data_IF_379339601016
#
_entry.id   IF_379339601016
#
_cell.length_a   1.000
_cell.length_b   1.000
_cell.length_c   1.000
_cell.angle_alpha   90.00
_cell.angle_beta   90.00
_cell.angle_gamma   90.00
#
_symmetry.space_group_name_H-M   'P 1'
#
loop_
_entity.id
_entity.type
_entity.pdbx_description
1 polymer ?
#
# COMPACT_ATOMS: atom_id res chain seq x y z
N UNK A 1 -8.89 -2.05 12.56
CA UNK A 1 -9.14 -1.89 11.18
C UNK A 1 -9.46 -3.23 10.20
N UNK A 2 -9.92 -3.21 9.72
CA UNK A 2 -9.83 -4.62 8.54
C UNK A 2 -8.75 -4.51 7.96
N UNK A 3 -7.74 -5.83 7.29
CA UNK A 3 -6.94 -6.32 7.05
C UNK A 3 -6.90 -6.26 5.38
N UNK A 4 -6.47 -5.44 4.92
CA UNK A 4 -6.49 -5.34 3.00
C UNK A 4 -5.50 -6.37 2.58
N UNK A 5 -5.70 -6.98 1.53
CA UNK A 5 -4.59 -7.17 0.87
C UNK A 5 -3.85 -6.37 0.08
N UNK A 6 -2.47 -6.67 -0.36
CA UNK A 6 -1.45 -6.05 -1.13
C UNK A 6 -2.18 -4.87 -2.29
N UNK A 7 -3.22 -5.56 -2.91
CA UNK A 7 -3.69 -5.39 -4.21
C UNK A 7 -5.00 -4.31 -3.76
N UNK A 8 -5.25 -4.63 -2.30
CA UNK A 8 -6.78 -3.83 -2.07
C UNK A 8 -5.70 -2.23 -1.46
N UNK A 9 -4.99 -2.50 -0.93
CA UNK A 9 -4.16 -1.48 -0.37
C UNK A 9 -3.43 -0.45 -1.40
N UNK A 10 -3.12 -0.82 -2.62
CA UNK A 10 -2.74 -0.31 -3.72
C UNK A 10 -3.56 0.04 -4.35
N UNK A 11 -4.55 -0.50 -4.64
CA UNK A 11 -5.97 0.13 -5.18
C UNK A 11 -6.65 1.24 -4.31
N UNK A 12 -6.76 1.51 -3.51
CA UNK A 12 -7.20 2.63 -2.22
C UNK A 12 -6.25 3.78 -2.40
N UNK A 13 -4.90 3.39 -2.42
CA UNK A 13 -4.30 4.49 -2.50
C UNK A 13 -4.30 4.67 -3.83
N UNK A 14 -3.98 4.40 -5.23
CA UNK A 14 -4.48 5.16 -6.49
C UNK A 14 -5.59 5.43 -6.85
N UNK A 15 -6.75 4.92 -6.09
CA UNK A 15 -8.11 5.79 -6.15
C UNK A 15 -8.05 6.70 -5.66
N UNK A 16 -7.52 6.97 -5.01
CA UNK A 16 -7.51 8.33 -3.61
C UNK A 16 -6.47 8.98 -4.18
N UNK A 17 -5.63 8.92 -4.77
CA UNK A 17 -4.44 10.00 -5.58
C UNK A 17 -4.98 10.09 -6.90
N UNK A 18 -5.88 9.54 -7.47
CA UNK A 18 -6.77 10.48 -8.89
C UNK A 18 -7.92 11.35 -8.38
N UNK A 19 -8.73 10.94 -6.97
CA UNK A 19 -9.38 11.99 -6.38
C UNK A 19 -8.39 13.21 -6.02
N UNK A 20 -7.33 13.11 -5.13
CA UNK A 20 -6.72 14.40 -4.86
C UNK A 20 -6.21 15.27 -5.85
N UNK A 21 -5.88 14.18 -7.06
CA UNK A 21 -5.58 15.19 -8.21
C UNK A 21 -6.20 16.06 -8.79
N UNK A 22 -7.62 15.66 -8.73
CA UNK A 22 -8.89 16.44 -9.66
C UNK A 22 -9.18 17.33 -8.81
N UNK A 23 -8.67 17.39 -7.13
CA UNK A 23 -9.32 18.55 -6.09
C UNK A 23 -7.84 19.44 -6.23
N UNK A 24 -6.77 19.23 -6.71
CA UNK A 24 -6.14 20.27 -7.14
C UNK A 24 -6.00 20.74 -8.17
N UNK A 25 -7.03 20.47 -9.14
CA UNK A 25 -7.75 21.09 -10.47
C UNK A 25 -7.65 22.74 -10.32
N UNK A 26 -7.79 24.30 -11.04
CA UNK A 26 -7.52 25.15 -10.70
C UNK A 26 -7.01 25.21 -9.39
N UNK A 27 -5.80 24.98 -8.88
CA UNK A 27 -4.79 25.53 -7.65
C UNK A 27 -4.77 27.04 -7.60
N UNK A 28 -4.29 27.93 -8.93
CA UNK A 28 -3.89 29.02 -8.97
C UNK A 28 -5.13 30.02 -8.10
N UNK A 29 -6.47 29.26 -8.08
CA UNK A 29 -7.31 29.76 -8.09
C UNK A 29 -8.76 29.77 -6.47
N UNK A 30 -7.74 28.69 -5.83
CA UNK A 30 -7.99 28.06 -4.60
C UNK A 30 -8.08 28.94 -3.43
N UNK A 31 -9.41 29.38 -3.08
CA UNK A 31 -9.98 29.86 -1.88
C UNK A 31 -8.91 29.36 -0.47
N UNK A 32 -8.64 30.11 0.39
CA UNK A 32 -8.40 29.24 1.60
C UNK A 32 -8.68 28.44 2.19
N UNK A 33 -10.03 27.78 2.21
CA UNK A 33 -10.64 26.64 2.44
C UNK A 33 -10.07 25.24 1.45
N UNK A 34 -10.45 25.42 0.44
CA UNK A 34 -9.88 24.70 -1.19
C UNK A 34 -8.49 24.49 -0.57
N UNK A 35 -7.54 25.10 -0.33
CA UNK A 35 -6.13 24.99 -0.23
C UNK A 35 -5.96 24.09 1.27
N UNK A 36 -7.10 24.47 2.42
CA UNK A 36 -7.03 23.56 3.40
C UNK A 36 -7.41 21.54 3.02
N UNK A 37 -8.19 21.62 2.06
CA UNK A 37 -8.75 20.58 1.68
C UNK A 37 -7.77 19.75 1.27
N UNK A 38 -7.39 20.32 -0.08
CA UNK A 38 -6.10 19.49 -1.04
C UNK A 38 -5.07 19.48 0.26
N UNK A 39 -4.62 20.45 1.11
CA UNK A 39 -3.46 20.00 1.89
C UNK A 39 -4.31 18.50 3.10
N UNK A 40 -5.40 18.39 3.61
CA UNK A 40 -5.75 17.44 3.84
C UNK A 40 -5.86 15.96 3.55
N UNK A 41 -6.08 15.91 2.10
CA UNK A 41 -6.34 15.14 1.16
C UNK A 41 -4.52 14.73 0.61
N UNK A 42 -3.52 15.10 0.66
CA UNK A 42 -2.26 15.23 0.84
C UNK A 42 -1.81 13.97 1.64
N UNK A 43 -2.36 14.82 3.28
CA UNK A 43 -1.92 13.96 4.11
C UNK A 43 -2.43 12.54 4.13
N UNK A 44 -3.49 12.41 3.99
CA UNK A 44 -4.28 11.46 3.74
C UNK A 44 -3.94 10.16 3.14
N UNK A 45 -3.27 10.74 1.72
CA UNK A 45 -2.63 9.99 0.57
C UNK A 45 -1.20 9.42 1.19
N UNK A 46 -0.62 9.87 2.21
CA UNK A 46 0.98 9.53 2.78
C UNK A 46 0.44 8.49 3.76
N UNK A 47 -0.66 8.83 4.24
CA UNK A 47 -0.94 7.45 5.35
C UNK A 47 -0.92 6.78 4.30
N UNK A 48 -1.89 6.74 3.12
CA UNK A 48 -2.14 5.27 2.42
C UNK A 48 -0.95 5.00 1.92
N UNK A 49 0.35 5.45 1.37
CA UNK A 49 0.90 5.11 0.83
C UNK A 49 1.87 4.33 2.11
N UNK A 50 1.85 4.78 2.98
CA UNK A 50 2.69 4.02 4.33
C UNK A 50 1.94 2.61 4.36
N UNK A 51 0.42 2.63 4.55
CA UNK A 51 0.02 1.68 4.46
C UNK A 51 0.57 0.49 3.55
N UNK A 52 0.21 1.04 2.68
CA UNK A 52 0.66 0.27 1.30
C UNK A 52 2.56 -0.20 1.23
N UNK A 53 3.68 0.63 1.73
CA UNK A 53 4.71 0.17 2.46
C UNK A 53 4.68 -1.20 3.35
N UNK A 54 4.16 -0.50 4.23
CA UNK A 54 4.27 -2.04 5.21
C UNK A 54 3.22 -2.70 4.84
N UNK A 55 2.46 -2.91 4.21
CA UNK A 55 1.61 -4.41 3.60
C UNK A 55 2.74 -5.22 2.59
N UNK A 56 3.54 -4.28 1.73
CA UNK A 56 4.28 -4.89 0.72
C UNK A 56 5.53 -5.66 1.80
N UNK A 57 5.78 -4.90 2.68
CA UNK A 57 7.16 -5.75 3.92
C UNK A 57 6.27 -7.09 4.39
N UNK A 58 5.35 -6.76 4.79
CA UNK A 58 4.70 -7.37 5.26
C UNK A 58 4.42 -9.41 4.50
N UNK A 59 4.37 -8.37 3.18
CA UNK A 59 4.34 -9.72 2.56
C UNK A 59 4.89 -10.10 1.11
N UNK A 60 6.51 -9.38 1.39
CA UNK A 60 8.01 -10.12 1.02
C UNK A 60 8.22 -11.56 1.98
N UNK A 61 8.41 -12.06 1.22
CA UNK A 61 10.04 -13.18 2.20
C UNK A 61 11.50 -11.86 2.69
N UNK A 62 11.25 -12.52 3.90
CA UNK A 62 12.68 -11.35 3.82
C UNK A 62 13.74 -12.85 3.57
N UNK A 63 14.69 -12.93 3.28
CA UNK A 63 15.94 -13.10 2.27
C UNK A 63 16.67 -13.88 3.09
N UNK A 64 15.80 -13.95 4.67
CA UNK A 64 16.21 -15.03 5.42
C UNK A 64 15.39 -16.75 5.71
N UNK A 65 14.90 -16.62 4.46
CA UNK A 65 14.14 -17.81 4.50
C UNK A 65 15.29 -19.43 4.44
N UNK A 66 15.58 -19.56 5.29
CA UNK A 66 16.39 -21.24 5.31
C UNK A 66 16.29 -21.52 4.64
N UNK A 67 17.22 -22.61 3.61
CA UNK A 67 16.67 -23.33 2.70
C UNK A 67 15.75 -24.70 2.91
N UNK A 68 14.78 -24.43 2.21
CA UNK A 68 14.16 -25.77 2.89
C UNK A 68 15.11 -26.92 2.80
N UNK A 69 14.85 -27.62 4.05
CA UNK A 69 16.10 -29.12 4.17
C UNK A 69 16.22 -29.92 2.73
N UNK A 70 16.65 -30.52 1.89
CA UNK A 70 16.17 -31.59 1.03
C UNK A 70 15.99 -33.10 1.85
N UNK A 71 16.25 -32.86 2.54
CA UNK A 71 15.52 -34.46 3.44
C UNK A 71 14.26 -34.77 3.46
N UNK A 72 13.66 -33.44 3.30
CA UNK A 72 12.12 -33.30 3.76
C UNK A 72 11.21 -33.94 2.53
N UNK A 73 12.06 -33.65 1.66
CA UNK A 73 11.63 -34.33 0.27
C UNK A 73 11.34 -35.47 0.11
N UNK A 74 12.70 -36.12 0.62
CA UNK A 74 12.94 -37.75 0.26
C UNK A 74 11.86 -38.61 1.09
N UNK A 75 11.25 -38.30 2.26
CA UNK A 75 10.64 -39.26 3.20
C UNK A 75 9.02 -39.56 2.70
N UNK A 76 8.94 -38.78 1.73
CA UNK A 76 7.78 -38.50 1.38
C UNK A 76 7.39 -39.61 0.19
N UNK A 77 8.15 -40.13 -0.78
CA UNK A 77 8.45 -40.60 -1.79
C UNK A 77 8.78 -42.30 -1.84
N UNK A 78 8.64 -42.98 -0.99
CA UNK A 78 8.72 -44.41 -1.08
C UNK A 78 7.50 -44.87 0.04
N UNK A 79 6.79 -45.69 -0.08
CA UNK A 79 5.79 -46.81 0.34
C UNK A 79 5.25 -47.37 -0.44
#
# INVERSE_FOLDING_TARGET
>A
MENLTLSENAKRFMDYAVDTLNTMDGAPQHSPAMKDEVIGKISTLKQYLQELEQAYIDNTPDDVSSPVDPEYIAAAGHS
#
